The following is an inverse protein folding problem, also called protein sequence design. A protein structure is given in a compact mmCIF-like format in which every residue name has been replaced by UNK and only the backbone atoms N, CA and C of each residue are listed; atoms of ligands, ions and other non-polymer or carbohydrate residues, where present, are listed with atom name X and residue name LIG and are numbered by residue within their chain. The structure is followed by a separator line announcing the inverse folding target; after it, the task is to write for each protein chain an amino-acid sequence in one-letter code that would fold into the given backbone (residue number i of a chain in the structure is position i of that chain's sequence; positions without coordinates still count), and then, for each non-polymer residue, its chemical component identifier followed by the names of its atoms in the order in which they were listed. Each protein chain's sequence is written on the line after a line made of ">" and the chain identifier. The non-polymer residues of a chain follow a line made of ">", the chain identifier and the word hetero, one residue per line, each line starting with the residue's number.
data_IF_771847445716
#
_entry.id   IF_771847445716
#
_cell.length_a   1.000
_cell.length_b   1.000
_cell.length_c   1.000
_cell.angle_alpha   90.00
_cell.angle_beta   90.00
_cell.angle_gamma   90.00
#
_symmetry.space_group_name_H-M   'P 1'
#
loop_
_entity.id
_entity.type
_entity.pdbx_description
1 polymer ?
#
# COMPACT_ATOMS: atom_id res chain seq x y z
N UNK A 1 39.72 -55.91 -41.30
CA UNK A 1 39.18 -55.18 -41.89
C UNK A 1 38.19 -54.32 -41.70
N UNK A 2 38.70 -53.24 -42.24
CA UNK A 2 37.13 -51.44 -42.00
C UNK A 2 36.15 -51.18 -41.25
N UNK A 3 36.29 -50.15 -40.36
CA UNK A 3 35.92 -48.45 -40.65
C UNK A 3 36.15 -47.78 -40.12
N UNK A 4 36.78 -46.55 -39.97
CA UNK A 4 35.92 -45.17 -39.47
C UNK A 4 35.30 -45.05 -37.97
N UNK A 5 36.11 -44.11 -37.28
CA UNK A 5 36.27 -42.67 -37.50
C UNK A 5 35.51 -42.03 -37.75
N UNK A 6 35.55 -40.68 -36.85
CA UNK A 6 34.01 -39.88 -36.78
C UNK A 6 32.78 -39.99 -36.48
N UNK A 7 32.52 -39.32 -35.08
CA UNK A 7 31.76 -38.36 -35.02
C UNK A 7 31.90 -37.54 -32.99
N UNK A 8 32.51 -36.59 -32.91
CA UNK A 8 32.22 -35.26 -32.74
C UNK A 8 31.04 -35.26 -31.94
N UNK A 9 31.50 -34.75 -30.74
CA UNK A 9 30.97 -33.17 -29.94
C UNK A 9 29.48 -32.91 -30.16
N UNK A 10 28.73 -32.78 -29.24
CA UNK A 10 27.75 -32.15 -29.04
C UNK A 10 27.01 -32.26 -27.45
N UNK A 11 27.92 -31.12 -26.48
CA UNK A 11 27.28 -30.11 -25.84
C UNK A 11 26.13 -29.97 -25.99
N UNK A 12 24.94 -30.14 -25.08
CA UNK A 12 24.06 -29.28 -24.75
C UNK A 12 24.02 -28.73 -23.83
N UNK A 13 24.88 -27.59 -23.31
CA UNK A 13 24.32 -26.99 -22.63
C UNK A 13 23.01 -26.65 -22.40
N UNK A 14 22.04 -26.72 -22.11
CA UNK A 14 20.97 -25.88 -21.46
C UNK A 14 21.00 -24.86 -20.93
N UNK A 15 21.60 -23.83 -21.06
CA UNK A 15 21.08 -22.58 -20.13
C UNK A 15 19.86 -22.46 -20.01
N UNK A 16 19.34 -22.45 -19.14
CA UNK A 16 17.79 -21.92 -18.42
C UNK A 16 18.46 -20.49 -18.39
N UNK A 17 18.13 -19.87 -19.47
CA UNK A 17 17.69 -18.56 -18.73
C UNK A 17 16.95 -18.67 -17.96
N UNK A 18 16.44 -18.64 -16.47
CA UNK A 18 15.62 -18.36 -15.87
C UNK A 18 15.43 -16.92 -16.29
N UNK A 19 14.19 -16.62 -16.82
CA UNK A 19 13.72 -15.31 -16.98
C UNK A 19 12.89 -15.27 -15.13
N UNK A 20 13.55 -14.35 -14.49
CA UNK A 20 13.72 -14.31 -13.42
C UNK A 20 11.91 -13.68 -13.41
N UNK A 21 11.20 -14.37 -12.60
CA UNK A 21 9.71 -13.54 -12.62
C UNK A 21 10.02 -12.02 -12.03
N UNK A 22 10.20 -11.34 -13.41
CA UNK A 22 10.05 -9.92 -12.80
C UNK A 22 9.08 -8.96 -12.20
N UNK A 23 9.09 -8.65 -11.02
CA UNK A 23 8.05 -7.82 -10.42
C UNK A 23 7.54 -6.68 -11.23
N UNK A 24 6.31 -6.33 -11.76
CA UNK A 24 5.81 -4.53 -12.17
C UNK A 24 6.03 -4.08 -10.83
N UNK A 25 6.57 -2.26 -11.16
CA UNK A 25 6.85 -1.70 -10.22
C UNK A 25 6.16 -0.85 -10.28
N UNK A 26 5.67 -0.62 -8.90
CA UNK A 26 4.22 0.69 -9.37
C UNK A 26 4.81 1.76 -8.06
N UNK A 27 5.22 3.15 -8.89
CA UNK A 27 5.53 4.10 -7.98
C UNK A 27 4.25 5.03 -7.30
N UNK A 28 3.43 4.77 -6.38
CA UNK A 28 2.16 5.24 -5.75
C UNK A 28 1.95 6.54 -5.60
N UNK A 29 1.35 7.42 -5.83
CA UNK A 29 1.20 8.89 -5.38
C UNK A 29 -0.02 9.20 -4.62
N UNK A 30 0.72 10.46 -3.69
CA UNK A 30 -0.39 10.39 -2.39
C UNK A 30 -1.43 10.54 -3.15
N UNK A 31 -2.64 10.12 -1.97
CA UNK A 31 -4.30 10.07 -2.20
C UNK A 31 -4.91 9.18 -3.23
N UNK A 32 -4.43 8.99 -4.14
CA UNK A 32 -4.70 8.23 -5.05
C UNK A 32 -5.26 6.37 -4.78
N UNK A 33 -5.98 5.76 -4.97
CA UNK A 33 -6.37 4.36 -4.91
C UNK A 33 -5.46 3.43 -6.34
N UNK A 34 -4.48 3.02 -5.64
CA UNK A 34 -3.99 1.59 -6.78
C UNK A 34 -4.77 0.39 -6.65
N UNK A 35 -5.29 -0.42 -7.75
CA UNK A 35 -5.45 -1.22 -8.18
C UNK A 35 -4.72 -2.49 -8.47
N UNK A 36 -4.79 -3.26 -7.17
CA UNK A 36 -4.15 -4.88 -7.68
C UNK A 36 -4.89 -6.13 -7.73
N UNK A 37 -4.82 -7.07 -9.07
CA UNK A 37 -5.63 -8.21 -8.81
C UNK A 37 -5.00 -9.53 -8.09
N UNK A 38 -5.84 -10.61 -7.73
CA UNK A 38 -5.24 -11.98 -7.40
C UNK A 38 -5.78 -12.76 -8.00
N UNK A 39 -5.39 -12.88 -9.16
CA UNK A 39 -5.83 -14.36 -10.11
C UNK A 39 -5.15 -15.54 -10.20
N UNK A 40 -5.04 -16.78 -9.46
CA UNK A 40 -4.00 -18.05 -9.87
C UNK A 40 -3.86 -18.60 -11.09
N UNK A 41 -4.86 -18.17 -12.02
CA UNK A 41 -4.97 -18.46 -13.23
C UNK A 41 -4.26 -17.79 -14.09
N UNK A 42 -4.20 -16.66 -13.54
CA UNK A 42 -3.32 -15.28 -14.81
C UNK A 42 -2.06 -14.92 -13.74
N UNK A 43 -1.89 -14.99 -12.50
CA UNK A 43 -0.86 -15.55 -12.26
C UNK A 43 0.54 -15.88 -12.69
N UNK A 44 1.65 -15.61 -13.43
CA UNK A 44 2.76 -16.19 -13.75
C UNK A 44 3.51 -17.54 -12.94
N UNK A 45 3.25 -17.13 -11.57
CA UNK A 45 3.60 -18.22 -10.80
C UNK A 45 2.69 -19.10 -10.63
N UNK A 46 1.48 -18.90 -10.94
CA UNK A 46 0.12 -19.48 -10.72
C UNK A 46 -0.27 -19.64 -8.82
N UNK A 47 0.69 -18.19 -8.41
CA UNK A 47 0.25 -18.29 -6.83
C UNK A 47 -0.60 -17.50 -6.83
N UNK A 48 -0.86 -16.88 -5.08
CA UNK A 48 -2.01 -15.80 -5.08
C UNK A 48 -1.47 -14.78 -4.58
N UNK A 49 -0.27 -13.96 -4.85
CA UNK A 49 0.40 -12.42 -4.84
C UNK A 49 -0.63 -11.72 -5.66
N UNK A 50 -0.13 -10.73 -5.56
CA UNK A 50 -0.69 -9.03 -6.00
C UNK A 50 -0.09 -9.33 -7.43
N UNK A 51 -1.38 -9.21 -8.62
CA UNK A 51 -0.03 -9.27 -9.56
C UNK A 51 -0.84 -8.33 -10.77
N UNK A 52 -0.38 -8.03 -11.66
CA UNK A 52 -0.48 -6.94 -13.03
C UNK A 52 -1.29 -7.80 -13.59
N UNK A 53 -2.54 -7.65 -13.39
CA UNK A 53 -4.11 -8.35 -14.64
C UNK A 53 -4.81 -6.99 -15.17
N UNK A 54 -4.64 -5.82 -14.70
CA UNK A 54 -5.22 -4.88 -15.33
C UNK A 54 -5.48 -4.45 -16.57
N UNK A 55 -6.62 -4.49 -17.42
CA UNK A 55 -7.12 -3.78 -18.40
C UNK A 55 -7.30 -2.99 -18.87
N UNK A 56 -6.54 -1.87 -18.82
CA UNK A 56 -7.15 -0.44 -20.21
C UNK A 56 -6.80 -0.62 -21.01
N UNK A 57 -8.07 -0.12 -22.39
CA UNK A 57 -8.35 -1.10 -23.49
C UNK A 57 -8.40 0.78 -24.12
N UNK A 58 -8.11 2.15 -22.89
CA UNK A 58 -8.05 2.98 -23.47
C UNK A 58 -6.42 3.84 -23.72
N UNK A 59 -5.78 2.91 -23.27
CA UNK A 59 -4.51 2.95 -23.26
C UNK A 59 -3.43 1.89 -23.91
N UNK A 60 -4.31 1.30 -24.29
CA UNK A 60 -3.98 -0.34 -25.06
C UNK A 60 -3.14 -0.94 -24.06
N UNK A 61 -3.17 -0.89 -22.97
CA UNK A 61 -2.69 -1.50 -21.76
C UNK A 61 -3.12 -2.68 -21.20
N UNK A 62 -2.72 -3.56 -21.20
CA UNK A 62 -3.20 -5.01 -20.73
C UNK A 62 -2.01 -5.69 -19.96
N UNK A 63 -2.45 -5.76 -18.44
CA UNK A 63 -1.30 -6.73 -17.75
C UNK A 63 -1.07 -7.83 -17.82
N UNK A 64 -0.06 -8.74 -17.80
CA UNK A 64 0.79 -9.64 -18.00
C UNK A 64 0.70 -10.80 -17.11
N UNK A 65 0.18 -10.99 -15.31
CA UNK A 65 -0.30 -11.27 -14.55
C UNK A 65 1.09 -11.79 -13.92
N UNK A 66 2.56 -10.48 -14.22
CA UNK A 66 3.33 -10.60 -13.29
C UNK A 66 2.93 -10.06 -11.81
N UNK A 67 3.81 -10.27 -10.79
CA UNK A 67 4.00 -10.24 -9.64
C UNK A 67 4.04 -8.69 -9.39
N UNK A 68 3.29 -7.84 -8.49
CA UNK A 68 3.46 -6.45 -8.06
C UNK A 68 4.22 -6.30 -6.83
N UNK A 69 4.74 -4.96 -7.67
CA UNK A 69 5.61 -4.10 -5.96
C UNK A 69 5.68 -2.72 -6.39
N UNK A 70 5.11 -2.25 -5.02
CA UNK A 70 4.85 -0.70 -5.11
C UNK A 70 6.36 -0.11 -4.39
N UNK A 71 7.19 0.45 -5.13
CA UNK A 71 7.76 1.51 -4.21
C UNK A 71 7.70 2.91 -4.04
N UNK A 72 7.83 3.22 -3.14
CA UNK A 72 8.00 4.76 -2.56
C UNK A 72 8.59 5.40 -1.75
N UNK A 73 8.96 6.65 -1.72
CA UNK A 73 9.77 7.39 -0.24
C UNK A 73 8.85 7.93 0.30
N UNK A 74 9.47 8.10 1.89
CA UNK A 74 7.96 9.19 2.34
C UNK A 74 8.87 10.58 2.93
N UNK A 75 8.95 11.72 3.10
CA UNK A 75 9.88 12.77 3.49
C UNK A 75 8.74 13.14 4.77
N UNK A 76 7.17 12.80 4.90
CA UNK A 76 6.72 12.91 6.22
C UNK A 76 5.67 11.47 6.71
N UNK A 77 5.38 11.74 7.43
CA UNK A 77 4.34 10.03 8.41
C UNK A 77 3.51 9.99 7.25
N UNK A 78 2.72 8.52 7.01
CA UNK A 78 1.85 8.88 6.13
C UNK A 78 0.95 7.52 6.69
N UNK A 79 -0.43 7.48 6.43
CA UNK A 79 -0.93 6.10 6.37
C UNK A 79 -0.91 5.38 5.27
N UNK A 80 -0.76 4.27 5.16
CA UNK A 80 -0.78 3.15 4.01
C UNK A 80 -1.77 2.40 3.99
N UNK A 81 -3.03 2.42 3.40
CA UNK A 81 -4.19 2.07 3.11
C UNK A 81 -3.91 1.08 2.69
N UNK A 82 -4.91 -0.38 2.54
CA UNK A 82 -4.99 -1.49 2.36
C UNK A 82 -6.61 -2.00 2.09
N UNK A 83 -7.15 -2.29 1.33
CA UNK A 83 -8.92 -2.80 1.06
C UNK A 83 -9.38 -3.92 -0.14
N UNK A 84 -10.24 -4.35 0.54
CA UNK A 84 -10.49 -5.36 0.05
C UNK A 84 -11.60 -4.71 -1.27
N UNK A 85 -11.96 -5.50 -2.11
CA UNK A 85 -13.14 -4.59 -3.31
C UNK A 85 -13.47 -5.84 -4.22
N UNK A 86 -14.62 -5.66 -4.97
CA UNK A 86 -15.12 -6.51 -5.64
C UNK A 86 -16.23 -6.81 -5.04
N UNK A 87 -16.39 -8.72 -4.11
CA UNK A 87 -17.10 -8.52 -3.70
C UNK A 87 -16.61 -9.04 -2.08
N UNK A 88 -16.87 -8.81 -1.28
CA UNK A 88 -16.22 -9.13 0.17
C UNK A 88 -16.12 -10.30 0.48
N UNK A 89 -15.07 -10.36 1.43
CA UNK A 89 -15.04 -11.55 1.95
C UNK A 89 -13.47 -12.13 1.87
N UNK A 90 -12.63 -11.09 1.38
CA UNK A 90 -10.82 -11.57 0.95
C UNK A 90 -10.12 -10.78 2.10
N UNK A 91 -9.10 -11.77 2.38
CA UNK A 91 -8.40 -11.10 3.15
C UNK A 91 -6.94 -11.70 2.88
N UNK A 92 -6.06 -10.09 3.06
CA UNK A 92 -5.08 -9.64 2.63
C UNK A 92 -3.97 -9.83 3.83
N UNK A 93 -2.23 -10.92 2.95
CA UNK A 93 -1.59 -10.14 3.48
C UNK A 93 -0.61 -9.00 3.02
N UNK A 94 -0.27 -7.84 3.98
CA UNK A 94 0.49 -7.32 3.13
C UNK A 94 2.13 -7.27 3.98
N UNK A 95 3.07 -6.82 2.94
CA UNK A 95 4.20 -6.82 3.27
C UNK A 95 5.07 -5.39 3.07
N UNK A 96 5.41 -4.91 4.37
CA UNK A 96 5.85 -3.72 4.12
C UNK A 96 7.43 -4.00 4.21
N UNK A 97 8.49 -3.62 3.32
CA UNK A 97 10.05 -4.09 3.57
C UNK A 97 10.13 -5.56 3.93
N UNK A 98 9.24 -6.25 3.64
CA UNK A 98 9.22 -8.02 3.89
C UNK A 98 8.89 -8.59 5.46
N UNK A 99 7.88 -7.18 6.19
CA UNK A 99 7.67 -7.49 7.14
C UNK A 99 6.34 -7.38 7.02
N UNK A 100 5.20 -8.58 7.24
CA UNK A 100 4.07 -8.93 7.59
C UNK A 100 2.99 -8.30 7.80
N UNK A 101 1.86 -8.10 7.63
CA UNK A 101 0.62 -7.34 8.38
C UNK A 101 -0.84 -7.76 7.67
N UNK A 102 -1.81 -8.41 8.62
CA UNK A 102 -2.75 -8.65 7.59
C UNK A 102 -4.11 -7.89 7.80
N UNK A 103 -4.98 -7.98 6.90
CA UNK A 103 -6.44 -7.13 7.10
C UNK A 103 -6.93 -7.87 8.41
N UNK A 104 -8.20 -6.89 8.24
CA UNK A 104 -8.84 -6.82 9.62
C UNK A 104 -9.86 -8.16 8.74
N UNK A 105 -9.68 -9.91 9.66
CA UNK A 105 -10.36 -10.67 9.44
C UNK A 105 -12.23 -10.01 9.04
N UNK A 106 -13.01 -11.16 7.96
CA UNK A 106 -14.60 -10.98 7.86
C UNK A 106 -14.69 -12.09 7.35
N UNK A 107 -15.99 -12.32 7.31
CA UNK A 107 -16.61 -13.51 6.82
C UNK A 107 -16.15 -13.69 5.26
N UNK A 108 -15.96 -15.09 4.89
CA UNK A 108 -15.80 -15.30 3.37
C UNK A 108 -17.03 -15.18 2.75
N UNK A 109 -17.91 -15.63 3.10
CA UNK A 109 -19.61 -15.29 2.59
C UNK A 109 -19.82 -13.88 3.28
N UNK A 110 -20.37 -13.57 1.45
CA UNK A 110 -20.62 -12.28 1.91
C UNK A 110 -21.69 -12.25 0.34
N UNK A 111 -22.36 -11.28 0.71
CA UNK A 111 -23.25 -10.74 -0.60
C UNK A 111 -22.88 -9.23 -0.78
N UNK A 112 -21.78 -8.44 -0.16
CA UNK A 112 -21.72 -7.26 -0.26
C UNK A 112 -20.97 -7.31 -1.51
N UNK A 113 -21.04 -6.05 -2.18
CA UNK A 113 -20.37 -6.06 -3.40
C UNK A 113 -20.49 -4.47 -4.15
N UNK A 114 -18.92 -4.12 -4.01
CA UNK A 114 -18.40 -2.60 -4.11
C UNK A 114 -17.97 -2.30 -5.78
N UNK A 115 -17.44 -3.40 -6.54
CA UNK A 115 -16.54 -3.37 -7.64
C UNK A 115 -15.50 -2.82 -7.35
N UNK A 116 -15.08 -2.10 -7.99
CA UNK A 116 -13.73 -1.07 -8.04
C UNK A 116 -13.98 0.35 -7.28
N UNK A 117 -14.38 0.25 -6.63
CA UNK A 117 -14.94 1.89 -5.69
C UNK A 117 -14.48 0.99 -4.10
N UNK A 118 -13.24 2.15 -4.43
CA UNK A 118 -12.40 1.33 -2.95
C UNK A 118 -12.71 2.41 -1.44
N UNK A 119 -13.29 4.05 -2.56
CA UNK A 119 -13.74 4.44 -1.07
C UNK A 119 -15.37 4.40 -0.64
N UNK A 120 -16.10 3.44 -1.52
CA UNK A 120 -17.50 2.87 -0.58
C UNK A 120 -16.95 1.50 -0.16
N UNK A 121 -15.90 0.69 -0.47
CA UNK A 121 -15.48 -0.79 -0.08
C UNK A 121 -14.66 -0.05 1.33
N UNK A 122 -14.07 0.46 1.58
CA UNK A 122 -13.16 1.66 2.77
C UNK A 122 -14.12 1.90 3.71
N UNK A 123 -15.46 2.26 3.51
CA UNK A 123 -16.20 2.92 4.55
C UNK A 123 -17.23 1.90 4.95
N UNK A 124 -17.52 0.32 4.16
CA UNK A 124 -18.18 -0.34 4.36
C UNK A 124 -17.75 -1.59 5.72
N UNK A 125 -18.10 -1.96 6.16
CA UNK A 125 -17.95 -2.95 7.74
C UNK A 125 -17.26 -4.48 7.03
N UNK A 126 -18.34 -4.90 5.75
CA UNK A 126 -18.21 -6.11 5.17
C UNK A 126 -16.69 -6.44 4.77
N UNK A 127 -16.45 -5.65 4.20
CA UNK A 127 -14.48 -5.39 3.30
C UNK A 127 -13.51 -5.76 4.13
N UNK A 128 -12.48 -6.42 4.02
CA UNK A 128 -11.68 -5.87 4.79
C UNK A 128 -10.22 -5.14 5.01
N UNK A 129 -9.85 -4.67 5.58
CA UNK A 129 -9.06 -3.39 5.54
C UNK A 129 -8.11 -3.28 6.66
N UNK A 130 -7.10 -2.68 6.25
CA UNK A 130 -5.86 -2.30 7.15
C UNK A 130 -5.09 -0.90 7.03
N UNK A 131 -5.14 -0.08 8.02
CA UNK A 131 -4.74 1.09 7.83
C UNK A 131 -2.89 0.84 9.03
N UNK A 132 -2.01 1.12 8.19
CA UNK A 132 -0.42 1.24 8.95
C UNK A 132 0.09 2.55 8.70
N UNK A 133 0.36 3.19 10.06
CA UNK A 133 0.97 4.16 10.08
C UNK A 133 2.34 4.23 9.36
N UNK A 134 2.77 4.49 8.36
CA UNK A 134 4.54 4.50 8.18
C UNK A 134 4.96 6.02 8.65
N UNK A 135 6.52 5.82 8.79
CA UNK A 135 7.56 7.08 9.43
C UNK A 135 7.89 7.54 7.73
N UNK A 136 8.78 8.61 7.83
CA UNK A 136 10.09 8.97 6.69
C UNK A 136 10.40 8.04 6.70
N UNK A 137 10.97 7.50 5.12
CA UNK A 137 11.75 6.44 4.78
C UNK A 137 11.24 6.02 3.28
N UNK A 138 12.09 4.90 2.98
CA UNK A 138 11.73 4.33 1.54
C UNK A 138 10.96 2.87 1.98
N UNK A 139 9.83 2.40 1.06
CA UNK A 139 9.64 1.05 1.27
C UNK A 139 9.21 0.57 -0.23
N UNK A 140 9.36 -1.03 0.37
CA UNK A 140 8.98 -1.79 -0.61
C UNK A 140 7.74 -2.55 -0.03
N UNK A 141 6.42 -2.45 -1.10
CA UNK A 141 5.35 -3.26 -0.81
C UNK A 141 5.30 -4.53 -1.71
N UNK A 142 4.68 -5.16 -1.32
CA UNK A 142 3.77 -6.40 -1.79
C UNK A 142 3.02 -7.35 -0.85
N UNK A 143 2.47 -7.91 -1.56
CA UNK A 143 1.21 -8.35 -0.86
C UNK A 143 0.98 -9.97 -1.98
N UNK A 144 -0.27 -10.32 -0.38
CA UNK A 144 -0.46 -11.84 -1.17
C UNK A 144 -2.22 -12.07 -0.68
N UNK A 145 -3.07 -13.21 -1.26
CA UNK A 145 -4.49 -13.43 -0.59
C UNK A 145 -3.93 -14.66 0.86
N UNK A 146 -4.53 -14.01 1.54
CA UNK A 146 -4.04 -14.89 3.42
C UNK A 146 -6.01 -15.37 3.30
N UNK A 147 -7.41 -15.23 2.68
CA UNK A 147 -8.37 -15.55 2.64
C UNK A 147 -9.15 -15.24 0.95
N UNK A 148 -9.69 -16.27 0.94
CA UNK A 148 -10.68 -15.95 -0.46
C UNK A 148 -12.24 -15.81 0.17
N UNK A 149 -12.85 -14.92 -0.73
CA UNK A 149 -14.51 -14.98 -0.62
C UNK A 149 -14.54 -16.46 -0.91
N UNK A 150 -15.63 -16.59 -0.86
CA UNK A 150 -16.22 -18.08 -1.45
C UNK A 150 -17.73 -17.99 -2.21
N UNK A 151 -18.03 -19.34 -2.65
CA UNK A 151 -19.23 -19.20 -3.92
C UNK A 151 -20.34 -19.75 -2.63
N UNK A 152 -21.66 -19.79 -3.60
CA UNK A 152 -22.70 -20.62 -2.23
C UNK A 152 -22.80 -22.27 -2.37
N UNK A 153 -21.60 -22.78 -2.97
CA UNK A 153 -21.04 -24.06 -2.34
C UNK A 153 -19.74 -24.45 -1.30
N UNK A 154 -19.43 -23.04 -1.32
CA UNK A 154 -18.15 -23.21 -0.24
C UNK A 154 -17.02 -23.26 -0.58
N UNK A 155 -16.86 -22.73 -2.50
CA UNK A 155 -15.58 -22.93 -3.16
C UNK A 155 -14.79 -21.44 -3.07
N UNK A 156 -13.57 -21.31 -2.61
CA UNK A 156 -12.85 -20.10 -2.56
C UNK A 156 -12.86 -19.84 -4.27
N UNK A 157 -13.30 -18.39 -4.31
CA UNK A 157 -12.78 -18.06 -5.72
C UNK A 157 -11.72 -18.39 -6.11
N UNK A 158 -10.56 -17.63 -5.65
CA UNK A 158 -8.93 -17.64 -5.69
C UNK A 158 -9.28 -16.27 -6.97
N UNK A 159 -9.87 -15.25 -7.03
CA UNK A 159 -9.68 -14.43 -7.94
C UNK A 159 -10.50 -13.26 -7.17
N UNK A 160 -9.57 -12.19 -7.33
CA UNK A 160 -10.37 -10.92 -6.88
C UNK A 160 -9.04 -9.61 -6.90
N UNK A 161 -9.92 -8.33 -6.37
CA UNK A 161 -9.34 -7.09 -6.59
C UNK A 161 -9.46 -6.43 -4.97
N UNK A 162 -7.79 -5.60 -5.19
CA UNK A 162 -8.13 -4.61 -3.84
C UNK A 162 -7.25 -3.50 -3.90
N UNK A 163 -7.58 -2.70 -3.56
CA UNK A 163 -7.08 -1.28 -3.35
C UNK A 163 -5.90 -0.87 -2.40
N UNK A 164 -4.95 -0.34 -2.72
CA UNK A 164 -4.38 0.56 -1.67
C UNK A 164 -3.81 1.76 -2.10
N UNK A 165 -3.99 2.15 -0.94
CA UNK A 165 -3.47 3.77 -1.29
C UNK A 165 -2.73 3.98 -0.09
N UNK A 166 -2.02 5.49 -0.55
CA UNK A 166 -0.79 6.20 0.98
C UNK A 166 -1.76 7.78 1.00
N UNK A 167 -2.00 8.07 2.32
CA UNK A 167 -2.31 9.02 2.78
C UNK A 167 -1.50 9.72 3.84
N UNK A 168 -1.61 11.16 3.48
CA UNK A 168 -0.44 11.78 4.13
C UNK A 168 -1.50 11.99 5.84
N UNK A 169 -0.36 12.05 7.06
CA UNK A 169 -0.98 12.42 7.81
C UNK A 169 -1.18 13.87 8.34
N UNK A 170 -2.11 14.61 8.32
CA UNK A 170 -2.59 15.86 8.28
C UNK A 170 -1.81 16.09 9.74
N UNK A 171 -0.94 16.61 10.08
CA UNK A 171 -0.43 17.29 11.38
C UNK A 171 -1.70 17.52 12.25
N UNK A 172 -2.33 17.31 12.95
CA UNK A 172 -3.55 18.75 13.22
C UNK A 172 -2.58 19.86 14.27
N UNK A 173 -3.17 20.90 14.05
CA UNK A 173 -2.56 22.39 14.48
C UNK A 173 -1.42 22.60 15.70
N UNK A 174 -1.36 21.61 15.87
CA UNK A 174 -0.24 21.47 17.08
C UNK A 174 0.84 22.13 17.03
N UNK A 175 1.41 22.28 16.02
CA UNK A 175 2.35 23.70 15.93
C UNK A 175 1.62 24.83 15.77
N UNK A 176 0.47 25.09 15.31
CA UNK A 176 0.16 26.46 15.41
C UNK A 176 -0.33 26.87 16.93
N UNK A 177 -0.69 25.78 17.22
CA UNK A 177 -1.02 25.76 19.20
C UNK A 177 0.52 26.47 20.05
N UNK A 178 1.17 25.67 19.52
CA UNK A 178 2.36 25.87 20.05
C UNK A 178 2.77 27.13 19.95
N UNK A 179 3.02 27.64 18.39
CA UNK A 179 3.24 28.82 18.16
C UNK A 179 2.21 29.78 18.85
N UNK A 180 1.38 29.63 19.25
CA UNK A 180 0.15 30.67 19.32
C UNK A 180 0.69 30.78 20.62
N UNK A 181 0.76 29.60 21.81
CA UNK A 181 1.09 29.30 23.45
C UNK A 181 2.83 30.32 23.45
N UNK A 182 3.23 30.23 22.71
CA UNK A 182 4.70 30.72 22.73
C UNK A 182 4.43 32.82 22.15
N UNK A 183 3.40 32.71 21.48
CA UNK A 183 3.57 34.19 21.31
C UNK A 183 2.80 35.06 22.11
N UNK A 184 1.96 34.49 22.52
CA UNK A 184 0.84 34.73 23.97
C UNK A 184 1.41 35.11 25.39
N UNK A 185 2.57 34.38 25.50
CA UNK A 185 3.92 34.24 26.75
C UNK A 185 4.52 35.59 26.26
N UNK A 186 4.86 35.62 24.97
CA UNK A 186 5.66 37.15 24.65
C UNK A 186 4.94 38.40 25.11
N UNK A 187 3.86 38.53 24.40
CA UNK A 187 2.86 39.60 24.70
C UNK A 187 2.36 39.59 25.94
N UNK A 188 2.43 38.70 27.08
CA UNK A 188 2.88 38.56 28.51
C UNK A 188 4.22 39.09 29.25
N UNK A 189 5.22 38.85 28.96
CA UNK A 189 6.34 39.61 28.83
C UNK A 189 7.05 40.96 29.24
N UNK A 190 5.79 41.32 27.30
CA UNK A 190 6.22 42.48 27.02
C UNK A 190 4.81 43.92 27.98
N UNK A 191 4.18 42.80 28.16
CA UNK A 191 3.30 44.08 29.03
C UNK A 191 3.49 43.98 30.72
N UNK A 192 3.59 42.84 30.84
CA UNK A 192 4.55 43.27 32.42
C UNK A 192 6.04 43.93 32.88
N UNK A 193 6.56 44.22 31.96
CA UNK A 193 8.10 44.90 31.61
C UNK A 193 7.59 46.75 31.75
N UNK A 194 6.81 46.50 30.85
CA UNK A 194 5.55 48.00 30.70
C UNK A 194 5.19 48.52 32.16
N UNK A 195 4.70 47.34 33.00
CA UNK A 195 3.70 48.39 34.22
C UNK A 195 4.85 48.49 35.16
N UNK A 196 5.80 47.81 35.15
CA UNK A 196 6.69 48.04 36.57
C UNK A 196 7.74 49.43 36.13
N UNK A 197 7.91 49.39 34.70
CA UNK A 197 8.45 50.87 34.65
C UNK A 197 7.42 52.32 34.71
N UNK A 198 6.01 52.09 34.99
CA UNK A 198 5.64 53.57 35.23
C UNK A 198 5.46 53.36 36.34
N UNK A 199 5.49 52.32 37.62
CA UNK A 199 5.47 52.47 39.03
C UNK A 199 6.74 52.67 40.01
N UNK A 200 7.44 53.00 39.20
CA UNK A 200 9.10 53.29 39.33
C UNK A 200 9.55 54.52 39.05
N UNK A 201 8.65 55.64 38.76
CA UNK A 201 8.89 56.78 38.65
C UNK A 201 8.17 58.02 39.65
N UNK A 202 7.14 57.55 40.57
CA UNK A 202 6.78 58.00 41.52
C UNK A 202 7.06 57.91 42.92
N UNK A 203 8.35 58.03 43.14
CA UNK A 203 7.98 58.62 44.83
C UNK A 203 9.78 59.61 44.90
N UNK A 204 9.30 60.86 44.38
CA UNK A 204 10.74 61.76 45.09
C UNK A 204 10.02 63.68 44.69
N UNK A 205 9.05 63.42 45.56
CA UNK A 205 8.56 65.06 46.00
C UNK A 205 9.02 65.28 47.67
#
# INVERSE_FOLDING_TARGET
>A
MRNKFFLMVSLWLINMVSVGASATEIHPANGSWYLFDVDALVSQSGGVEWIDAQQDDALGYTGDGSALTFSFSLTNSAFLNLVDAGLAGDVFTLLINGNSYTSSAVAAESNAFAGIDFDAAWAAPEFSKLSVLLAPGSYTITGFLNQSAIDEYGVPYMATAGGLQIVNVVEPGIFVLFGMGLFLLFLRRKARRNTNAFLGQGVLA
#
